data_IF_253073570435
#
_entry.id   IF_253073570435
#
_cell.length_a   1.000
_cell.length_b   1.000
_cell.length_c   1.000
_cell.angle_alpha   90.00
_cell.angle_beta   90.00
_cell.angle_gamma   90.00
#
_symmetry.space_group_name_H-M   'P 1'
#
loop_
_entity.id
_entity.type
_entity.pdbx_description
1 polymer ?
#
# COMPACT_ATOMS: atom_id res chain seq x y z
N UNK A 1 7.14 -0.06 2.16
CA UNK A 1 5.90 -0.44 1.74
C UNK A 1 6.24 -0.53 0.39
N UNK A 2 6.04 -1.32 -0.33
CA UNK A 2 6.30 -1.66 -1.74
C UNK A 2 5.44 -1.97 -2.46
N UNK A 3 4.64 -2.94 -1.85
CA UNK A 3 3.35 -3.87 -2.48
C UNK A 3 2.13 -2.79 -2.99
N UNK A 4 1.85 -1.36 -2.54
CA UNK A 4 1.43 -0.48 -2.99
C UNK A 4 1.26 0.42 -3.92
N UNK A 5 2.66 0.82 -4.36
CA UNK A 5 3.18 1.38 -5.38
C UNK A 5 2.98 0.25 -6.82
N UNK A 6 3.47 -0.88 -6.30
CA UNK A 6 3.17 -2.33 -7.17
C UNK A 6 1.69 -2.25 -7.82
N UNK A 7 0.54 -2.46 -6.58
CA UNK A 7 -0.61 -2.42 -6.82
C UNK A 7 -1.02 -1.62 -8.14
N UNK A 8 -0.83 0.18 -7.77
CA UNK A 8 -1.24 1.32 -8.58
C UNK A 8 -0.87 1.48 -10.10
N UNK A 9 0.68 0.26 -9.94
CA UNK A 9 1.18 0.28 -11.20
C UNK A 9 -0.10 -0.78 -12.43
N UNK A 10 -0.29 -1.79 -11.44
CA UNK A 10 -0.95 -2.85 -12.26
C UNK A 10 -1.99 -2.16 -12.62
N UNK A 11 -2.73 -1.70 -11.67
CA UNK A 11 -4.03 -0.63 -11.83
C UNK A 11 -4.37 -0.21 -13.54
N UNK A 12 -3.42 0.83 -13.68
CA UNK A 12 -2.85 1.50 -14.58
C UNK A 12 -2.95 1.11 -15.89
N UNK A 13 -2.30 -0.10 -15.49
CA UNK A 13 -2.02 -0.88 -16.56
C UNK A 13 -3.11 -1.68 -17.21
N UNK A 14 -3.62 -2.19 -15.95
CA UNK A 14 -5.03 -2.89 -16.60
C UNK A 14 -6.29 -1.32 -17.10
N UNK A 15 -6.24 -0.59 -16.82
CA UNK A 15 -7.04 0.53 -17.47
C UNK A 15 -7.13 0.26 -18.43
N UNK A 16 -8.57 0.70 -18.64
CA UNK A 16 -8.68 0.66 -20.83
C UNK A 16 -7.98 2.08 -21.16
N UNK A 17 -7.82 1.78 -22.40
CA UNK A 17 -7.04 2.75 -22.94
C UNK A 17 -7.62 4.41 -23.36
N UNK A 18 -8.91 4.13 -22.88
CA UNK A 18 -9.65 5.50 -22.74
C UNK A 18 -9.63 6.33 -21.59
N UNK A 19 -9.61 5.58 -20.96
CA UNK A 19 -9.32 6.01 -19.22
C UNK A 19 -7.63 5.68 -18.73
N UNK A 20 -6.72 5.26 -19.19
CA UNK A 20 -5.40 5.40 -18.72
C UNK A 20 -5.00 6.09 -18.48
N UNK A 21 -5.23 7.53 -18.82
CA UNK A 21 -4.27 8.98 -18.49
C UNK A 21 -5.08 9.55 -17.38
N UNK A 22 -6.56 9.56 -17.04
CA UNK A 22 -7.19 9.39 -16.10
C UNK A 22 -6.70 8.72 -14.60
N UNK A 23 -6.67 7.74 -14.80
CA UNK A 23 -6.62 6.23 -13.86
C UNK A 23 -5.20 6.44 -13.20
N UNK A 24 -4.03 6.32 -14.30
CA UNK A 24 -2.72 7.08 -13.96
C UNK A 24 -2.53 8.04 -12.94
N UNK A 25 -2.95 9.06 -13.57
CA UNK A 25 -3.05 10.56 -12.43
C UNK A 25 -3.45 10.20 -11.13
N UNK A 26 -4.77 9.49 -11.03
CA UNK A 26 -4.94 9.48 -9.36
C UNK A 26 -3.85 8.03 -8.79
N UNK A 27 -3.92 7.19 -9.55
CA UNK A 27 -2.66 5.82 -8.98
C UNK A 27 -1.11 6.71 -8.82
N UNK A 28 -0.69 7.65 -9.32
CA UNK A 28 0.40 7.62 -8.96
C UNK A 28 0.11 8.73 -7.98
N UNK A 29 -0.69 8.94 -7.70
CA UNK A 29 -1.03 10.12 -6.55
C UNK A 29 -1.36 9.49 -5.34
N UNK A 30 -1.97 7.99 -5.19
CA UNK A 30 -2.39 7.41 -4.59
C UNK A 30 -1.07 6.62 -4.19
N UNK A 31 -0.02 6.41 -4.85
CA UNK A 31 1.17 5.44 -4.84
C UNK A 31 1.85 6.17 -4.15
N UNK A 32 2.24 7.98 -4.38
CA UNK A 32 2.76 8.44 -3.62
C UNK A 32 2.32 8.60 -1.93
N UNK A 33 1.53 9.41 -2.31
CA UNK A 33 0.84 9.08 -0.55
C UNK A 33 1.46 7.93 -0.12
N UNK A 34 1.04 6.61 -0.18
CA UNK A 34 0.86 5.38 0.36
C UNK A 34 1.97 5.10 0.43
N UNK A 35 3.41 5.72 -0.52
CA UNK A 35 4.75 4.81 -0.15
C UNK A 35 5.39 6.38 0.66
N UNK A 36 4.92 7.42 1.00
CA UNK A 36 5.36 8.56 1.31
C UNK A 36 5.17 8.21 3.32
N UNK A 37 3.91 8.38 3.26
CA UNK A 37 2.90 8.11 4.82
C UNK A 37 2.59 6.76 4.98
N UNK A 38 2.44 5.49 4.25
CA UNK A 38 1.94 4.32 5.10
C UNK A 38 0.85 4.24 4.65
N UNK A 39 -0.20 5.11 4.19
CA UNK A 39 -1.13 5.35 4.49
C UNK A 39 -2.06 4.60 3.42
N UNK A 40 -2.97 2.97 3.25
CA UNK A 40 -3.53 2.86 2.20
C UNK A 40 -4.34 2.44 1.78
N UNK A 41 -5.73 3.41 2.35
CA UNK A 41 -6.54 3.94 2.14
C UNK A 41 -7.00 4.15 1.13
N UNK A 42 -5.96 5.45 -0.02
CA UNK A 42 -6.80 5.52 -0.74
C UNK A 42 -6.61 4.86 -2.13
N UNK A 43 -5.33 3.72 -2.01
CA UNK A 43 -5.34 2.74 -3.33
C UNK A 43 -6.66 1.39 -3.03
N UNK A 44 -6.91 1.16 -1.73
CA UNK A 44 -7.86 -0.04 -1.16
C UNK A 44 -8.63 0.51 -1.71
N UNK A 45 -9.61 2.31 -1.49
CA UNK A 45 -10.68 2.32 -1.87
C UNK A 45 -11.25 2.79 -3.13
N UNK A 46 -10.07 2.16 -4.31
CA UNK A 46 -10.11 2.25 -5.58
C UNK A 46 -10.94 0.93 -6.17
N UNK A 47 -11.02 -0.14 -5.47
CA UNK A 47 -11.65 -1.04 -5.99
C UNK A 47 -12.20 -1.88 -4.44
N UNK A 48 -11.98 -1.72 -3.25
CA UNK A 48 -12.97 -1.99 -2.43
C UNK A 48 -14.36 -1.89 -2.61
N UNK A 49 -14.86 -0.77 -3.61
CA UNK A 49 -16.28 -0.80 -3.66
C UNK A 49 -16.90 -1.28 -5.33
N UNK A 50 -15.27 -1.17 -6.03
CA UNK A 50 -15.88 -2.10 -7.58
C UNK A 50 -15.68 -3.49 -7.66
N UNK A 51 -14.56 -3.78 -6.86
CA UNK A 51 -14.05 -5.49 -6.92
C UNK A 51 -14.00 -6.08 -5.52
N UNK A 52 -15.14 -6.29 -4.93
CA UNK A 52 -15.59 -6.60 -3.56
C UNK A 52 -14.67 -8.52 -3.19
N UNK A 53 -15.00 -9.30 -4.61
CA UNK A 53 -13.88 -10.19 -4.40
C UNK A 53 -12.40 -9.88 -3.88
N UNK A 54 -12.15 -9.47 -4.91
CA UNK A 54 -10.65 -9.01 -5.30
C UNK A 54 -9.59 -8.39 -4.02
N UNK A 55 -10.88 -7.49 -3.26
CA UNK A 55 -10.24 -7.05 -2.11
C UNK A 55 -10.56 -8.69 -0.80
N UNK A 56 -11.42 -9.41 -0.83
CA UNK A 56 -11.43 -10.16 0.22
C UNK A 56 -10.00 -10.90 -0.61
N UNK A 57 -9.81 -10.98 -1.03
CA UNK A 57 -8.26 -12.13 -1.78
C UNK A 57 -6.98 -10.73 -1.03
N UNK A 58 -7.11 -9.79 -1.29
CA UNK A 58 -6.03 -9.21 -1.16
C UNK A 58 -6.01 -8.83 0.07
N UNK A 59 -7.09 -8.91 1.24
CA UNK A 59 -6.66 -8.74 2.67
C UNK A 59 -6.41 -10.47 3.22
N UNK A 60 -6.75 -11.41 2.47
CA UNK A 60 -5.98 -12.60 2.65
C UNK A 60 -4.84 -12.70 2.79
N UNK A 61 -4.44 -11.85 1.21
CA UNK A 61 -2.76 -11.98 0.77
C UNK A 61 -2.00 -10.72 2.00
N UNK A 62 -2.54 -9.88 2.00
CA UNK A 62 -2.28 -8.62 3.00
C UNK A 62 -1.49 -8.95 4.66
N UNK A 63 -2.90 -10.13 5.52
CA UNK A 63 -2.99 -10.87 6.48
C UNK A 63 -1.94 -11.93 6.41
N UNK A 64 -1.46 -12.57 5.59
CA UNK A 64 -0.63 -13.84 5.45
C UNK A 64 0.96 -13.09 5.44
N UNK A 65 0.31 -11.91 4.54
CA UNK A 65 2.11 -11.28 4.95
C UNK A 65 2.87 -11.21 5.78
N UNK A 66 1.96 -10.45 6.75
CA UNK A 66 2.54 -10.50 8.04
C UNK A 66 3.28 -11.31 8.97
N UNK A 67 2.63 -12.55 9.10
CA UNK A 67 3.29 -13.63 9.82
C UNK A 67 4.17 -14.41 8.80
N UNK A 68 4.09 -14.55 7.82
CA UNK A 68 5.26 -14.87 7.10
C UNK A 68 6.91 -13.99 7.11
N UNK A 69 6.51 -12.72 7.15
CA UNK A 69 7.79 -11.43 7.40
C UNK A 69 7.97 -12.04 8.92
N UNK A 70 7.31 -11.91 9.30
CA UNK A 70 8.05 -12.41 11.15
C UNK A 70 8.81 -13.79 11.29
N UNK A 71 7.93 -15.16 10.55
CA UNK A 71 8.43 -16.37 10.58
C UNK A 71 9.52 -16.13 9.80
N UNK A 72 10.19 -15.37 8.78
CA UNK A 72 11.41 -15.01 7.89
C UNK A 72 12.49 -13.93 8.84
N UNK A 73 12.19 -13.56 9.93
CA UNK A 73 13.09 -12.76 10.70
C UNK A 73 12.71 -11.41 9.75
N UNK A 74 12.28 -11.13 8.89
CA UNK A 74 12.05 -9.47 8.32
C UNK A 74 11.10 -8.24 9.62
N UNK A 75 11.92 -7.54 9.92
CA UNK A 75 11.74 -6.37 10.61
C UNK A 75 11.50 -5.56 9.91
N UNK A 76 10.74 -5.28 9.14
CA UNK A 76 10.16 -4.24 8.30
C UNK A 76 9.11 -3.50 8.83
N UNK A 77 9.16 -2.09 9.24
CA UNK A 77 8.18 -1.34 9.86
C UNK A 77 7.23 -1.04 8.72
N UNK A 78 6.10 -1.35 8.52
CA UNK A 78 4.97 -0.28 7.51
C UNK A 78 4.64 1.02 7.69
N UNK A 79 6.25 1.84 7.16
CA UNK A 79 5.68 3.28 6.94
C UNK A 79 5.84 4.76 8.03
N UNK A 80 6.32 5.30 7.21
CA UNK A 80 6.38 6.97 8.13
C UNK A 80 7.61 6.75 9.38
N UNK A 81 7.25 5.60 10.04
CA UNK A 81 8.06 5.67 11.52
C UNK A 81 8.52 4.48 11.70
N UNK A 82 9.31 4.15 10.68
CA UNK A 82 10.17 2.69 10.98
C UNK A 82 11.28 3.27 11.76
N UNK A 83 11.83 4.38 12.18
CA UNK A 83 12.97 4.73 13.24
C UNK A 83 11.80 5.86 14.66
N UNK A 84 12.16 4.77 15.29
CA UNK A 84 11.73 5.70 16.73
C UNK A 84 12.79 5.72 17.72
N UNK A 85 14.28 5.90 16.93
CA UNK A 85 15.71 6.20 17.85
C UNK A 85 15.39 7.50 18.23
N UNK A 86 14.27 8.44 17.90
CA UNK A 86 14.01 10.31 18.26
C UNK A 86 12.99 10.69 18.99
N UNK A 87 12.15 9.29 19.68
CA UNK A 87 11.29 9.80 20.73
C UNK A 87 11.83 9.27 22.05
N UNK A 88 12.47 8.39 22.19
CA UNK A 88 13.43 7.66 23.48
C UNK A 88 14.43 8.73 24.55
N UNK A 89 14.91 9.84 23.62
CA UNK A 89 15.87 11.00 23.85
C UNK A 89 15.27 12.32 24.15
N UNK A 90 13.63 12.62 24.39
CA UNK A 90 13.26 13.86 24.92
C UNK A 90 12.37 13.22 26.32
N UNK A 91 12.20 12.04 26.84
CA UNK A 91 12.00 12.03 28.29
C UNK A 91 13.01 11.41 29.30
N UNK A 92 14.13 11.93 29.00
CA UNK A 92 15.34 11.53 29.52
C UNK A 92 16.48 12.98 29.80
#
# INVERSE_FOLDING_TARGET
MYGLPAAAIAIWHSAKPENRAKVGGIMISAALTSFLTGITEPIEFSFMFVAPILYIIHAILAGLAFPICILLGMRDGTSFLSRPDRLYRSVR
#
